data_IF_539545792510
#
_entry.id   IF_539545792510
#
_cell.length_a   1.000
_cell.length_b   1.000
_cell.length_c   1.000
_cell.angle_alpha   90.00
_cell.angle_beta   90.00
_cell.angle_gamma   90.00
#
_symmetry.space_group_name_H-M   'P 1'
#
loop_
_entity.id
_entity.type
_entity.pdbx_description
1 polymer ?
#
# COMPACT_ATOMS: atom_id res chain seq x y z
N UNK A 1 -1.75 18.32 -11.71
CA UNK A 1 -0.80 17.82 -10.26
C UNK A 1 -0.47 19.20 -9.89
N UNK A 2 -0.39 19.59 -8.36
CA UNK A 2 0.18 21.16 -8.35
C UNK A 2 -0.61 22.01 -7.04
N UNK A 3 -1.32 20.92 -6.48
CA UNK A 3 -1.96 21.82 -4.87
C UNK A 3 -0.64 21.26 -4.00
N UNK A 4 -0.44 22.41 -3.65
CA UNK A 4 0.77 22.82 -2.06
C UNK A 4 -0.54 22.92 -0.93
N UNK A 5 -0.53 22.90 -0.03
CA UNK A 5 -1.33 22.99 0.89
C UNK A 5 -0.60 23.04 2.18
N UNK A 6 0.22 24.63 2.50
CA UNK A 6 1.41 24.90 3.05
C UNK A 6 0.76 24.97 4.65
N UNK A 7 1.40 24.52 5.54
CA UNK A 7 1.02 24.82 7.11
C UNK A 7 -0.02 23.99 8.09
N UNK A 8 -0.80 24.20 8.46
CA UNK A 8 -1.53 23.24 8.98
C UNK A 8 -2.72 22.76 8.56
N UNK A 9 -2.87 23.02 7.09
CA UNK A 9 -3.75 22.59 6.30
C UNK A 9 -3.97 21.18 6.04
N UNK A 10 -2.90 20.48 5.82
CA UNK A 10 -2.81 19.34 6.04
C UNK A 10 -2.60 18.46 6.48
N UNK A 11 -3.49 18.17 8.01
CA UNK A 11 -2.95 16.97 8.84
C UNK A 11 -3.10 15.65 9.03
N UNK A 12 -3.97 15.27 7.73
CA UNK A 12 -3.86 13.65 7.60
C UNK A 12 -3.86 13.13 6.19
N UNK A 13 -2.79 12.01 5.95
CA UNK A 13 -3.32 11.93 4.80
C UNK A 13 -3.62 10.05 4.56
N UNK A 14 -5.20 9.93 3.84
CA UNK A 14 -5.85 8.87 4.04
C UNK A 14 -5.17 7.97 2.64
N UNK A 15 -4.77 6.75 3.28
CA UNK A 15 -4.49 5.97 1.37
C UNK A 15 -5.30 4.43 1.61
N UNK A 16 -5.92 4.54 0.82
CA UNK A 16 -7.15 3.27 0.90
C UNK A 16 -6.77 1.81 0.61
N UNK A 17 -5.56 2.33 -0.64
CA UNK A 17 -5.02 1.25 -0.74
C UNK A 17 -3.05 1.30 -1.25
N UNK A 18 -2.38 0.30 -1.69
CA UNK A 18 -1.64 0.99 -2.41
C UNK A 18 -1.55 0.77 -3.48
N UNK A 19 -1.75 1.70 -4.26
CA UNK A 19 -1.27 1.44 -5.85
C UNK A 19 -0.07 1.17 -6.58
N UNK A 20 -0.82 -0.30 -7.36
CA UNK A 20 0.27 -1.07 -8.13
C UNK A 20 0.47 -0.76 -9.33
N UNK A 21 1.42 -0.25 -10.19
CA UNK A 21 1.24 0.04 -11.92
C UNK A 21 0.62 -0.82 -12.59
N UNK A 22 -0.52 -0.92 -13.25
CA UNK A 22 -0.65 -2.23 -14.23
C UNK A 22 0.11 -2.57 -15.39
N UNK A 23 0.13 -3.90 -15.50
CA UNK A 23 0.96 -4.83 -16.55
C UNK A 23 0.37 -4.58 -17.78
N UNK A 24 0.38 -3.27 -18.26
CA UNK A 24 -0.77 -3.29 -19.55
C UNK A 24 0.30 -2.44 -21.08
N UNK A 25 1.51 -1.97 -20.62
CA UNK A 25 2.32 -1.52 -21.49
C UNK A 25 3.27 -2.28 -21.92
N UNK A 26 3.15 -2.52 -23.30
CA UNK A 26 4.30 -3.20 -24.18
C UNK A 26 5.77 -3.32 -23.67
N UNK A 27 6.19 -1.84 -23.22
CA UNK A 27 7.28 -2.12 -22.21
C UNK A 27 7.66 -2.75 -21.36
N UNK A 28 6.42 -2.99 -20.32
CA UNK A 28 6.69 -3.35 -19.13
C UNK A 28 6.41 -4.72 -18.93
N UNK A 29 5.90 -5.29 -20.59
CA UNK A 29 5.29 -6.76 -20.58
C UNK A 29 6.91 -7.14 -21.04
N UNK A 30 7.72 -6.68 -22.00
CA UNK A 30 8.71 -7.37 -22.54
C UNK A 30 9.66 -6.97 -21.31
N UNK A 31 9.90 -6.09 -20.81
CA UNK A 31 11.01 -6.55 -19.09
C UNK A 31 10.33 -7.28 -18.48
N UNK A 32 9.04 -7.54 -18.33
CA UNK A 32 8.84 -8.73 -17.68
C UNK A 32 9.37 -9.97 -17.96
N UNK A 33 9.03 -10.00 -19.08
CA UNK A 33 9.63 -11.52 -19.72
C UNK A 33 10.80 -11.65 -19.78
N UNK A 34 11.97 -10.75 -19.89
CA UNK A 34 13.35 -10.51 -19.94
C UNK A 34 13.71 -11.00 -18.58
N UNK A 35 12.95 -10.27 -17.18
CA UNK A 35 13.56 -10.25 -16.06
C UNK A 35 12.93 -11.98 -15.73
N UNK A 36 11.89 -12.67 -16.64
CA UNK A 36 11.68 -13.93 -15.96
C UNK A 36 13.16 -15.15 -16.56
N UNK A 37 13.53 -14.86 -18.01
CA UNK A 37 14.31 -14.93 -18.50
C UNK A 37 15.52 -15.36 -17.53
N UNK A 38 15.65 -14.26 -16.66
CA UNK A 38 16.94 -14.11 -15.76
C UNK A 38 16.63 -14.77 -13.98
N UNK A 39 15.21 -15.68 -13.81
CA UNK A 39 15.11 -16.19 -12.95
C UNK A 39 14.86 -14.73 -12.03
N UNK A 40 14.31 -13.99 -12.21
CA UNK A 40 13.99 -12.91 -11.39
C UNK A 40 12.39 -12.74 -11.15
N UNK A 41 11.91 -12.32 -10.04
CA UNK A 41 10.37 -12.19 -10.25
C UNK A 41 10.19 -10.34 -10.57
N UNK A 42 9.54 -10.30 -11.55
CA UNK A 42 9.00 -8.70 -11.73
C UNK A 42 8.18 -8.03 -11.27
N UNK A 43 7.37 -8.73 -10.19
CA UNK A 43 6.50 -7.95 -9.56
C UNK A 43 7.64 -7.09 -8.62
N UNK A 44 8.50 -8.02 -7.66
CA UNK A 44 9.43 -7.22 -6.99
C UNK A 44 11.05 -6.43 -7.34
N UNK A 45 10.60 -6.38 -8.84
CA UNK A 45 12.20 -5.67 -10.04
C UNK A 45 11.37 -4.39 -9.58
N UNK A 46 10.34 -4.66 -10.53
CA UNK A 46 9.32 -3.18 -11.63
C UNK A 46 8.74 -2.65 -10.61
N UNK A 47 7.26 -3.59 -10.48
CA UNK A 47 5.82 -3.36 -9.89
C UNK A 47 6.16 -2.58 -8.00
N UNK A 48 7.30 -3.34 -7.39
CA UNK A 48 7.04 -3.22 -5.91
C UNK A 48 8.52 -1.54 -5.79
N UNK A 49 9.17 -1.59 -6.66
CA UNK A 49 9.65 -0.18 -6.62
C UNK A 49 8.85 1.03 -6.97
N UNK A 50 7.88 0.85 -8.20
CA UNK A 50 7.06 1.41 -8.41
C UNK A 50 6.08 2.01 -7.56
N UNK A 51 5.31 1.26 -6.50
CA UNK A 51 4.52 0.92 -5.66
C UNK A 51 5.00 1.93 -4.59
N UNK A 52 6.45 1.64 -4.12
CA UNK A 52 7.27 2.09 -3.52
C UNK A 52 7.50 3.66 -3.29
N UNK A 53 7.82 4.05 -4.86
CA UNK A 53 8.22 5.39 -5.22
C UNK A 53 6.37 6.13 -5.07
N UNK A 54 5.34 5.86 -5.26
CA UNK A 54 4.30 6.22 -4.91
C UNK A 54 3.90 6.54 -3.85
N UNK A 55 3.98 5.29 -2.97
CA UNK A 55 3.93 6.02 -1.52
C UNK A 55 4.58 6.85 -1.00
N UNK A 56 5.38 7.02 -1.16
CA UNK A 56 6.93 8.16 -0.62
C UNK A 56 6.17 9.38 -1.04
N UNK A 57 5.80 9.31 -2.70
CA UNK A 57 5.54 10.48 -3.11
C UNK A 57 3.85 10.61 -2.24
N UNK A 58 2.88 9.92 -1.64
CA UNK A 58 1.84 10.46 -1.20
C UNK A 58 2.52 10.98 -0.22
N UNK A 59 3.02 10.15 1.08
CA UNK A 59 3.30 10.55 2.21
C UNK A 59 4.29 12.45 2.40
N UNK A 60 5.03 12.44 1.06
CA UNK A 60 5.40 13.40 1.03
C UNK A 60 5.12 14.65 0.50
N UNK A 61 3.41 14.67 0.57
CA UNK A 61 2.39 15.58 0.61
C UNK A 61 2.19 16.05 2.29
N UNK A 62 2.35 15.03 3.35
CA UNK A 62 2.46 15.47 4.41
C UNK A 62 3.35 16.55 5.26
N UNK A 63 4.75 15.85 4.20
CA UNK A 63 6.47 16.40 5.25
C UNK A 63 6.71 17.44 4.28
N UNK A 64 6.06 18.92 4.47
CA UNK A 64 6.79 20.00 3.37
C UNK A 64 7.79 20.81 3.75
N UNK A 65 7.46 20.85 5.14
CA UNK A 65 8.71 21.93 6.07
C UNK A 65 8.74 21.19 7.56
N UNK A 66 10.18 21.29 7.94
CA UNK A 66 10.15 21.14 9.57
C UNK A 66 9.07 21.10 10.46
N UNK A 67 7.84 22.41 10.16
CA UNK A 67 7.06 22.37 11.15
C UNK A 67 5.85 21.62 11.20
N UNK A 68 6.29 21.04 9.79
CA UNK A 68 4.79 19.66 9.57
C UNK A 68 4.65 19.07 10.44
N UNK A 69 3.33 18.61 10.88
CA UNK A 69 3.05 17.63 12.00
C UNK A 69 1.98 16.96 11.31
N UNK A 70 1.51 15.88 10.98
CA UNK A 70 -0.03 15.03 10.83
C UNK A 70 0.73 13.73 10.90
N UNK A 71 -0.86 12.78 10.70
CA UNK A 71 -0.75 11.47 10.50
C UNK A 71 -1.22 10.73 8.86
N UNK A 72 -0.34 9.62 8.94
CA UNK A 72 -0.68 9.04 7.95
C UNK A 72 -1.64 7.55 7.81
N UNK A 73 -3.00 7.44 7.11
CA UNK A 73 -3.57 6.37 7.90
C UNK A 73 -3.40 5.47 6.37
N UNK A 74 -3.07 4.01 6.66
CA UNK A 74 -3.28 3.32 5.72
C UNK A 74 -4.22 1.92 5.61
N UNK A 75 -4.89 2.10 4.86
CA UNK A 75 -5.97 0.65 5.28
C UNK A 75 -5.66 -0.26 4.13
N UNK A 76 -4.66 -0.67 4.10
CA UNK A 76 -4.01 -1.31 3.50
C UNK A 76 -3.57 -2.67 4.26
N UNK A 77 -4.23 -3.52 4.66
CA UNK A 77 -3.65 -5.03 5.36
C UNK A 77 -2.35 -5.63 4.70
N UNK A 78 -2.46 -5.84 3.60
CA UNK A 78 -1.08 -6.18 2.44
C UNK A 78 0.78 -5.36 3.03
N UNK A 79 0.87 -4.22 3.88
CA UNK A 79 1.57 -3.97 4.39
C UNK A 79 2.14 -4.96 5.78
N UNK A 80 1.39 -5.65 6.68
CA UNK A 80 1.27 -6.22 7.31
C UNK A 80 1.03 -7.63 7.20
N UNK A 81 0.71 -8.32 6.18
CA UNK A 81 0.33 -9.72 5.69
C UNK A 81 1.24 -10.28 4.73
N UNK A 82 2.17 -9.24 3.90
CA UNK A 82 2.71 -9.62 2.53
C UNK A 82 3.89 -9.54 3.52
N UNK A 83 5.17 -10.03 2.69
CA UNK A 83 6.62 -10.13 3.07
C UNK A 83 7.15 -9.06 2.25
N UNK A 84 6.59 -8.38 1.05
CA UNK A 84 6.82 -6.87 0.24
C UNK A 84 6.32 -5.86 1.20
N UNK A 85 5.43 -5.81 2.24
CA UNK A 85 5.01 -5.24 3.23
C UNK A 85 5.95 -4.30 3.93
N UNK A 86 7.21 -5.12 4.56
CA UNK A 86 7.95 -4.71 5.06
C UNK A 86 8.98 -3.72 4.57
N UNK A 87 9.22 -3.81 3.44
CA UNK A 87 9.74 -3.58 2.34
C UNK A 87 9.48 -2.14 2.06
N UNK A 88 8.25 -2.04 1.89
CA UNK A 88 7.11 -0.70 1.47
C UNK A 88 7.01 0.52 2.83
N UNK A 89 7.05 -0.20 3.92
CA UNK A 89 7.39 0.20 5.01
C UNK A 89 8.69 0.95 5.67
N UNK A 90 9.84 0.31 5.38
CA UNK A 90 11.28 0.33 5.45
C UNK A 90 11.45 1.66 4.16
N UNK A 91 11.13 1.67 3.14
CA UNK A 91 11.46 2.73 2.29
C UNK A 91 10.76 3.76 3.01
N UNK A 92 9.60 4.09 3.92
CA UNK A 92 9.02 5.51 4.33
C UNK A 92 10.11 5.96 5.21
N UNK A 93 10.31 7.06 5.53
CA UNK A 93 11.01 8.25 6.87
C UNK A 93 10.21 7.25 7.76
N UNK A 94 11.30 7.10 8.86
CA UNK A 94 11.30 6.97 10.31
C UNK A 94 10.05 7.39 10.93
N UNK A 95 8.65 6.53 10.89
CA UNK A 95 7.51 7.43 11.76
C UNK A 95 7.53 6.12 12.87
N UNK A 96 6.88 6.73 13.96
CA UNK A 96 6.05 5.51 14.50
C UNK A 96 4.92 4.89 13.89
N UNK A 97 4.96 4.25 14.03
CA UNK A 97 4.05 3.00 13.13
C UNK A 97 2.81 2.59 14.56
N UNK A 98 2.00 2.90 14.27
CA UNK A 98 0.77 2.08 15.08
C UNK A 98 -0.25 1.65 14.80
N UNK A 99 -1.30 0.74 15.43
CA UNK A 99 -2.02 -0.08 14.71
C UNK A 99 -3.50 -0.42 15.55
N UNK A 100 -4.00 1.18 15.80
CA UNK A 100 -5.27 0.90 16.62
C UNK A 100 -6.56 0.33 15.91
N UNK A 101 -6.88 -0.18 17.42
CA UNK A 101 -8.58 -1.29 17.06
C UNK A 101 -9.42 -0.98 16.28
N UNK A 102 -10.06 -1.56 15.32
CA UNK A 102 -10.96 -0.77 15.13
C UNK A 102 -12.32 -0.69 15.93
N UNK A 103 -12.84 0.27 15.71
CA UNK A 103 -13.91 1.25 16.58
C UNK A 103 -15.40 0.01 16.85
N UNK A 104 -15.61 -0.16 17.87
CA UNK A 104 -16.84 -1.82 17.63
C UNK A 104 -18.03 -0.77 16.69
N UNK A 105 -18.29 -0.01 16.58
CA UNK A 105 -19.57 0.85 15.87
C UNK A 105 -19.59 0.52 14.09
N UNK A 106 -18.17 -0.22 13.62
CA UNK A 106 -18.28 -0.30 11.94
C UNK A 106 -18.11 -2.19 11.45
N UNK A 107 -18.23 -2.80 12.49
CA UNK A 107 -17.93 -4.21 11.84
C UNK A 107 -18.99 -4.75 12.13
N UNK A 108 -19.90 -4.80 11.07
CA UNK A 108 -20.76 -5.87 10.88
C UNK A 108 -20.20 -7.22 10.29
N UNK A 109 -19.87 -7.54 11.35
CA UNK A 109 -19.44 -9.22 11.31
C UNK A 109 -20.29 -9.90 10.21
N UNK A 110 -19.46 -10.82 8.96
CA UNK A 110 -19.90 -11.19 7.82
C UNK A 110 -20.29 -12.42 8.65
N UNK A 111 -20.93 -13.25 9.35
CA UNK A 111 -21.34 -14.48 9.71
C UNK A 111 -20.86 -15.64 8.54
N UNK A 112 -19.81 -16.40 8.41
CA UNK A 112 -19.58 -17.35 8.07
C UNK A 112 -20.57 -18.72 7.88
N UNK A 113 -21.69 -18.47 6.93
CA UNK A 113 -22.09 -19.74 6.70
C UNK A 113 -21.71 -20.87 6.48
N UNK A 114 -21.01 -22.09 7.37
CA UNK A 114 -20.78 -22.76 6.58
C UNK A 114 -22.02 -24.17 5.80
N UNK A 115 -21.37 -23.76 4.75
CA UNK A 115 -22.06 -24.88 3.60
C UNK A 115 -21.83 -26.12 4.43
N UNK A 116 -23.48 -27.25 3.92
CA UNK A 116 -22.95 -28.66 4.80
C UNK A 116 -22.22 -28.83 3.26
N UNK A 117 -21.02 -29.75 3.65
CA UNK A 117 -20.70 -31.03 2.33
C UNK A 117 -21.71 -31.68 2.14
N UNK A 118 -22.26 -32.01 0.96
CA UNK A 118 -22.46 -32.70 -0.05
C UNK A 118 -21.68 -34.45 0.06
N UNK A 119 -22.54 -35.16 1.07
CA UNK A 119 -21.61 -36.46 0.81
C UNK A 119 -22.74 -37.08 -0.17
N UNK A 120 -21.55 -37.18 -1.50
CA UNK A 120 -21.39 -37.88 -2.36
C UNK A 120 -21.50 -39.40 -1.77
N UNK A 121 -23.01 -40.20 -2.35
CA UNK A 121 -22.94 -41.64 -1.87
C UNK A 121 -23.27 -41.90 -4.34
#
# INVERSE_FOLDING_TARGET
EGLDLKGDLLSQVHIHKIAFPPIDSPVVITEGEWLKSLNRYPFEVQSLPSASFNLIQQVGRLIRSHGCWGEVVIYDKRLLTKNYGKRLLDALPVFPIEQPEVPEGIVKKKEKTKSPRRRRR
#
